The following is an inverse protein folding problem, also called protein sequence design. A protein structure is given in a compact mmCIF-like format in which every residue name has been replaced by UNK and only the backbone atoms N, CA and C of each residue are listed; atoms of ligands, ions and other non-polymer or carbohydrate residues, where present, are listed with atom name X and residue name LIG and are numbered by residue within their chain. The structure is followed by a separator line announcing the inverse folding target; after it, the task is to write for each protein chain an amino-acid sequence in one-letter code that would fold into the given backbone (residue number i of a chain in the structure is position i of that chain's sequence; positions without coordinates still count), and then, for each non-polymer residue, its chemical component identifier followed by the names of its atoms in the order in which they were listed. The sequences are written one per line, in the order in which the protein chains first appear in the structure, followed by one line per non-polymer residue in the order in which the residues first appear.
data_IF_230040348629
#
_entry.id   IF_230040348629
#
_cell.length_a   1.000
_cell.length_b   1.000
_cell.length_c   1.000
_cell.angle_alpha   90.00
_cell.angle_beta   90.00
_cell.angle_gamma   90.00
#
_symmetry.space_group_name_H-M   'P 1'
#
loop_
_entity.id
_entity.type
_entity.pdbx_description
1 polymer ?
#
# COMPACT_ATOMS: atom_id res chain seq x y z
N UNK A 1 39.77 -5.05 -14.70
CA UNK A 1 39.22 -3.46 -14.43
C UNK A 1 37.90 -2.98 -15.48
N UNK A 2 37.01 -3.43 -15.03
CA UNK A 2 35.82 -3.05 -16.34
C UNK A 2 35.20 -1.29 -15.55
N UNK A 3 34.80 -0.67 -16.67
CA UNK A 3 34.58 0.36 -16.18
C UNK A 3 32.85 0.25 -16.08
N UNK A 4 32.62 1.59 -14.73
CA UNK A 4 30.95 1.29 -14.99
C UNK A 4 30.61 1.63 -15.84
N UNK A 5 29.27 0.66 -16.26
CA UNK A 5 28.08 0.71 -17.01
C UNK A 5 27.08 0.87 -15.75
N UNK A 6 26.17 2.18 -15.71
CA UNK A 6 24.79 2.34 -15.46
C UNK A 6 24.00 1.56 -15.98
N UNK A 7 23.61 0.19 -15.18
CA UNK A 7 22.02 -0.83 -15.45
C UNK A 7 21.27 0.20 -14.75
N UNK A 8 20.01 0.64 -15.48
CA UNK A 8 18.48 0.98 -15.01
C UNK A 8 18.19 2.18 -14.26
N UNK A 9 18.13 3.52 -15.50
CA UNK A 9 17.40 4.91 -15.20
C UNK A 9 16.42 3.99 -14.29
N UNK A 10 15.58 4.13 -13.59
CA UNK A 10 14.43 3.97 -13.21
C UNK A 10 13.58 5.19 -13.53
N UNK A 11 12.58 4.47 -14.52
CA UNK A 11 11.60 5.26 -15.02
C UNK A 11 10.21 5.08 -14.48
N UNK A 12 10.13 6.11 -13.59
CA UNK A 12 8.72 6.40 -13.23
C UNK A 12 7.86 5.91 -13.52
N UNK A 13 7.15 5.39 -13.53
CA UNK A 13 5.85 5.31 -14.19
C UNK A 13 4.37 4.75 -12.64
N UNK A 14 3.85 6.29 -12.21
CA UNK A 14 3.07 6.00 -11.67
C UNK A 14 1.97 6.09 -12.15
N UNK A 15 0.76 4.92 -11.67
CA UNK A 15 -0.74 5.23 -11.72
C UNK A 15 -1.17 5.49 -10.55
N UNK A 16 -1.03 6.70 -10.02
CA UNK A 16 -1.81 6.61 -8.74
C UNK A 16 -3.11 7.14 -9.14
N UNK A 17 -4.62 6.91 -9.04
CA UNK A 17 -5.96 6.96 -9.00
C UNK A 17 -6.30 7.95 -7.95
N UNK A 18 -5.54 8.69 -7.62
CA UNK A 18 -6.02 10.41 -6.19
C UNK A 18 -7.76 10.60 -6.32
N UNK A 19 -8.10 10.22 -5.53
CA UNK A 19 -9.54 11.58 -5.19
C UNK A 19 -8.97 12.53 -5.05
N UNK A 20 -9.38 13.98 -5.81
CA UNK A 20 -8.87 15.36 -5.88
C UNK A 20 -9.86 16.22 -5.52
N UNK A 21 -10.87 15.69 -4.61
CA UNK A 21 -11.46 16.36 -4.07
C UNK A 21 -11.19 17.67 -2.81
N UNK A 22 -9.77 17.18 -2.83
CA UNK A 22 -8.83 18.31 -1.94
C UNK A 22 -8.75 19.57 -2.59
N UNK A 23 -9.01 20.77 -1.80
CA UNK A 23 -8.85 22.43 -1.87
C UNK A 23 -7.76 22.54 -2.66
N UNK A 24 -6.50 21.55 -2.22
CA UNK A 24 -5.10 22.04 -2.44
C UNK A 24 -4.91 21.63 -3.80
N UNK A 25 -5.20 20.99 -4.53
CA UNK A 25 -5.29 20.85 -5.76
C UNK A 25 -5.70 20.60 -6.91
N UNK A 26 -6.98 21.71 -7.22
CA UNK A 26 -7.58 21.85 -8.01
C UNK A 26 -7.24 23.41 -9.19
N UNK A 27 -5.93 23.29 -9.13
CA UNK A 27 -5.45 24.06 -9.57
C UNK A 27 -4.45 23.69 -11.56
N UNK A 28 -5.18 23.43 -12.11
CA UNK A 28 -4.56 23.24 -13.55
C UNK A 28 -3.36 24.06 -13.94
N UNK A 29 -3.76 25.49 -13.02
CA UNK A 29 -2.42 26.54 -12.85
C UNK A 29 -1.23 26.30 -12.37
N UNK A 30 -1.46 25.42 -11.17
CA UNK A 30 -0.49 25.30 -10.37
C UNK A 30 0.57 23.65 -10.87
N UNK A 31 -0.23 23.34 -11.93
CA UNK A 31 0.55 21.68 -12.47
C UNK A 31 0.95 22.75 -13.76
N UNK A 32 0.42 23.66 -14.18
CA UNK A 32 0.96 24.45 -15.66
C UNK A 32 2.65 25.30 -15.16
N UNK A 33 2.79 25.72 -13.71
CA UNK A 33 3.74 26.79 -12.98
C UNK A 33 4.66 25.28 -12.95
N UNK A 34 4.54 24.40 -12.36
CA UNK A 34 5.76 23.50 -12.20
C UNK A 34 5.99 22.82 -13.17
N UNK A 35 5.18 22.35 -14.36
CA UNK A 35 5.59 22.23 -15.64
C UNK A 35 6.06 22.76 -16.50
N UNK A 36 6.41 24.06 -16.46
CA UNK A 36 6.85 25.08 -16.73
C UNK A 36 8.56 25.46 -15.94
N UNK A 37 8.60 24.83 -14.64
CA UNK A 37 9.88 25.38 -14.21
C UNK A 37 10.66 24.00 -14.03
N UNK A 38 10.00 22.63 -14.22
CA UNK A 38 10.91 21.59 -14.75
C UNK A 38 10.80 21.50 -16.03
N UNK A 39 10.21 22.10 -17.44
CA UNK A 39 10.46 22.17 -18.44
C UNK A 39 12.38 22.58 -19.07
N UNK A 40 11.98 23.71 -18.07
CA UNK A 40 13.17 24.34 -18.32
C UNK A 40 14.50 24.01 -17.24
N UNK A 41 14.43 23.53 -16.46
CA UNK A 41 15.56 22.42 -16.03
C UNK A 41 15.94 21.42 -16.45
N UNK A 42 15.02 20.33 -17.44
CA UNK A 42 15.61 19.39 -18.54
C UNK A 42 16.15 19.77 -19.62
N UNK A 43 15.48 21.23 -20.02
CA UNK A 43 16.26 21.45 -21.53
C UNK A 43 17.67 22.28 -20.77
N UNK A 44 18.09 22.56 -19.74
CA UNK A 44 19.35 23.26 -19.24
C UNK A 44 20.36 21.89 -19.16
N UNK A 45 19.93 20.60 -18.63
CA UNK A 45 20.30 19.48 -18.00
C UNK A 45 20.55 18.46 -19.27
N UNK A 46 19.68 18.58 -20.13
CA UNK A 46 19.71 17.44 -21.33
C UNK A 46 20.49 17.87 -22.35
N UNK A 47 19.68 19.52 -22.89
CA UNK A 47 20.38 19.53 -24.05
C UNK A 47 19.79 19.56 -25.05
N UNK A 48 19.48 18.05 -25.10
CA UNK A 48 18.67 17.69 -25.94
C UNK A 48 17.44 18.58 -26.99
N UNK A 49 16.39 18.33 -25.86
CA UNK A 49 15.16 19.62 -26.60
C UNK A 49 15.52 21.17 -26.24
N UNK A 50 14.20 21.87 -26.44
CA UNK A 50 14.14 22.87 -25.66
C UNK A 50 13.01 23.05 -24.80
N UNK A 51 13.15 23.80 -23.86
CA UNK A 51 11.59 23.41 -22.82
C UNK A 51 10.43 23.72 -22.80
N UNK A 52 10.62 24.41 -24.46
CA UNK A 52 8.97 24.49 -25.12
C UNK A 52 8.33 23.05 -25.19
N UNK A 53 9.49 22.27 -25.65
CA UNK A 53 9.12 21.06 -25.98
C UNK A 53 9.07 20.06 -24.89
N UNK A 54 9.71 20.00 -23.87
CA UNK A 54 9.65 19.18 -22.73
C UNK A 54 7.85 19.78 -22.34
N UNK A 55 7.73 21.06 -22.24
CA UNK A 55 6.62 21.66 -21.83
C UNK A 55 5.46 20.93 -21.97
N UNK A 56 5.57 20.90 -23.84
CA UNK A 56 4.63 20.64 -24.82
C UNK A 56 4.28 19.11 -24.17
N UNK A 57 5.30 17.77 -24.22
CA UNK A 57 5.33 16.66 -24.01
C UNK A 57 4.45 16.50 -22.76
N UNK A 58 4.98 17.29 -21.46
CA UNK A 58 3.64 16.78 -20.07
C UNK A 58 3.33 17.59 -19.93
N UNK A 59 2.21 18.81 -21.35
CA UNK A 59 0.66 19.03 -20.82
C UNK A 59 -0.09 17.84 -22.05
N UNK A 60 0.99 17.27 -22.87
CA UNK A 60 0.36 16.49 -23.99
C UNK A 60 -0.14 15.31 -23.04
N UNK A 61 0.87 15.07 -22.31
CA UNK A 61 0.50 13.54 -21.43
C UNK A 61 -0.86 14.10 -20.36
N UNK A 62 -0.23 14.94 -20.05
CA UNK A 62 -1.73 15.06 -19.06
C UNK A 62 -2.86 15.19 -19.51
N UNK A 63 -3.27 15.87 -20.96
CA UNK A 63 -4.27 15.78 -21.21
C UNK A 63 -4.18 14.57 -22.01
N UNK A 64 -3.65 13.46 -22.17
CA UNK A 64 -4.11 11.93 -22.56
C UNK A 64 -4.49 11.14 -21.57
N UNK A 65 -3.74 11.28 -20.39
CA UNK A 65 -3.96 10.60 -19.42
C UNK A 65 -4.57 10.82 -18.10
N UNK A 66 -4.93 12.09 -17.92
CA UNK A 66 -5.68 13.09 -17.07
C UNK A 66 -6.98 13.67 -17.98
N UNK A 67 -7.97 12.66 -17.55
CA UNK A 67 -8.96 13.54 -18.35
C UNK A 67 -9.87 13.99 -16.48
N UNK A 68 -10.11 15.24 -16.46
CA UNK A 68 -11.01 15.15 -15.24
C UNK A 68 -12.83 15.00 -15.79
N UNK A 69 -12.74 13.63 -15.71
CA UNK A 69 -13.90 13.61 -15.84
C UNK A 69 -14.64 13.90 -14.50
N UNK A 70 -15.70 15.32 -14.61
CA UNK A 70 -16.27 15.29 -13.89
C UNK A 70 -17.35 14.35 -14.04
N UNK A 71 -17.10 13.57 -13.21
CA UNK A 71 -18.27 12.16 -11.99
C UNK A 71 -18.37 13.13 -11.62
N UNK A 72 -19.99 13.39 -11.76
CA UNK A 72 -21.32 13.53 -11.15
C UNK A 72 -20.72 13.79 -9.56
N UNK A 73 -20.57 14.70 -9.06
CA UNK A 73 -20.49 14.93 -7.37
C UNK A 73 -20.98 13.46 -6.87
N UNK A 74 -19.46 13.21 -6.42
CA UNK A 74 -19.80 12.44 -5.38
C UNK A 74 -19.45 13.00 -3.98
N UNK A 75 -19.53 14.65 -4.05
CA UNK A 75 -20.20 14.90 -2.93
C UNK A 75 -21.53 15.06 -2.93
N UNK A 76 -22.03 13.27 -2.66
CA UNK A 76 -23.22 13.33 -1.52
C UNK A 76 -22.48 14.08 -0.34
N UNK A 77 -22.69 14.78 0.15
CA UNK A 77 -23.13 15.31 1.72
C UNK A 77 -23.25 14.00 2.12
N UNK A 78 -22.70 13.19 2.86
CA UNK A 78 -23.07 12.10 3.60
C UNK A 78 -24.31 12.73 4.91
N UNK A 79 -25.35 12.67 3.75
CA UNK A 79 -26.38 13.04 4.52
C UNK A 79 -26.32 12.31 6.05
N UNK A 80 -27.33 12.90 6.80
CA UNK A 80 -27.28 11.83 8.16
C UNK A 80 -28.48 11.45 8.20
N UNK A 81 -29.30 11.03 7.06
CA UNK A 81 -30.39 10.32 7.17
C UNK A 81 -30.21 8.33 7.07
N UNK A 82 -31.53 8.00 7.49
CA UNK A 82 -31.44 6.78 7.71
C UNK A 82 -31.80 5.83 5.91
N UNK A 83 -32.03 6.23 5.25
CA UNK A 83 -32.14 6.11 3.65
C UNK A 83 -30.79 5.91 3.10
N UNK A 84 -29.91 6.77 3.35
CA UNK A 84 -28.61 6.71 2.93
C UNK A 84 -27.88 5.70 3.15
N UNK A 85 -27.70 5.28 4.84
CA UNK A 85 -27.21 4.26 5.35
C UNK A 85 -27.33 2.67 4.91
N UNK A 86 -29.35 2.64 4.80
CA UNK A 86 -29.91 1.52 3.72
C UNK A 86 -29.26 1.33 2.85
N UNK A 87 -29.41 2.27 1.43
CA UNK A 87 -28.50 2.14 0.44
C UNK A 87 -27.11 1.85 0.56
N UNK A 88 -26.30 2.67 1.54
CA UNK A 88 -24.50 1.63 1.92
C UNK A 88 -25.05 0.35 1.75
N UNK A 89 -25.87 0.23 2.93
CA UNK A 89 -25.87 -1.56 3.25
C UNK A 89 -26.42 -2.32 2.46
N UNK A 90 -27.06 -2.08 0.58
CA UNK A 90 -27.37 -2.54 0.10
C UNK A 90 -26.38 -2.82 -0.96
N UNK A 91 -25.68 -1.64 -1.33
CA UNK A 91 -24.39 -1.77 -1.91
C UNK A 91 -23.41 -2.50 -1.76
N UNK A 92 -23.25 -2.71 0.03
CA UNK A 92 -22.85 -3.60 0.50
C UNK A 92 -23.01 -4.97 0.26
N UNK A 93 -24.31 -5.39 0.65
CA UNK A 93 -24.73 -6.72 0.85
C UNK A 93 -24.79 -7.34 -0.89
N UNK A 94 -24.76 -6.36 -2.21
CA UNK A 94 -24.73 -6.76 -3.65
C UNK A 94 -22.97 -6.68 -3.88
N UNK A 95 -22.36 -7.20 -3.34
CA UNK A 95 -21.24 -7.88 -4.17
C UNK A 95 -21.15 -7.37 -5.58
N UNK A 96 -20.25 -6.08 -5.75
CA UNK A 96 -19.82 -5.95 -7.35
C UNK A 96 -18.05 -5.74 -6.88
N UNK A 97 -17.47 -6.95 -7.39
CA UNK A 97 -15.74 -6.98 -6.68
C UNK A 97 -15.45 -5.42 -7.16
N UNK A 98 -15.38 -4.89 -6.21
CA UNK A 98 -14.58 -3.83 -6.86
C UNK A 98 -12.97 -3.95 -6.48
N UNK A 99 -12.39 -5.32 -6.27
CA UNK A 99 -11.27 -5.93 -6.23
C UNK A 99 -10.61 -6.07 -7.27
N UNK A 100 -9.16 -5.37 -7.65
CA UNK A 100 -8.14 -5.20 -8.76
C UNK A 100 -8.02 -6.50 -9.07
N UNK A 101 -7.61 -7.04 -10.29
CA UNK A 101 -7.22 -8.02 -11.02
C UNK A 101 -6.00 -8.62 -10.51
N UNK A 102 -6.29 -9.63 -10.06
CA UNK A 102 -5.06 -10.20 -9.33
C UNK A 102 -3.88 -10.34 -10.26
N UNK A 103 -2.69 -10.08 -9.50
CA UNK A 103 -1.61 -9.60 -11.12
C UNK A 103 -1.04 -11.05 -10.85
N UNK A 104 -0.74 -12.24 -10.06
CA UNK A 104 -0.03 -13.48 -10.25
C UNK A 104 -0.99 -14.32 -10.11
N UNK A 105 -1.83 -14.99 -10.83
CA UNK A 105 -2.35 -15.57 -10.95
C UNK A 105 -1.87 -17.17 -10.30
N UNK A 106 -1.23 -17.27 -10.67
CA UNK A 106 -0.75 -18.91 -10.58
C UNK A 106 0.41 -18.88 -9.33
N UNK A 107 0.68 -19.96 -8.48
CA UNK A 107 1.52 -20.41 -7.47
C UNK A 107 3.33 -20.29 -7.98
N UNK A 108 4.32 -19.58 -7.90
CA UNK A 108 5.41 -19.92 -8.17
C UNK A 108 6.14 -20.58 -7.62
N UNK A 109 6.66 -21.75 -8.01
CA UNK A 109 7.59 -22.90 -7.05
C UNK A 109 8.93 -22.26 -7.14
N UNK A 110 9.32 -22.24 -5.98
CA UNK A 110 10.97 -21.71 -5.38
C UNK A 110 11.17 -22.39 -4.18
N UNK A 111 12.10 -23.54 -4.09
CA UNK A 111 12.24 -24.31 -3.09
C UNK A 111 13.53 -23.70 -1.76
N UNK A 112 13.35 -22.39 -2.49
CA UNK A 112 13.72 -21.13 -0.88
C UNK A 112 12.70 -20.43 -0.51
N UNK A 113 11.46 -20.63 -1.17
CA UNK A 113 10.58 -19.66 -0.95
C UNK A 113 9.87 -20.37 0.35
N UNK A 114 8.87 -19.82 1.48
CA UNK A 114 7.67 -20.22 2.50
C UNK A 114 6.80 -20.15 1.91
N UNK A 115 5.88 -20.93 2.27
CA UNK A 115 4.54 -21.03 1.25
C UNK A 115 3.82 -20.66 3.02
N UNK A 116 2.59 -19.80 3.11
CA UNK A 116 1.29 -19.63 3.97
C UNK A 116 0.38 -20.57 3.50
N UNK A 117 0.42 -21.62 3.57
CA UNK A 117 -0.37 -23.22 3.58
C UNK A 117 -1.01 -23.93 4.78
N UNK A 118 -1.89 -24.27 4.71
CA UNK A 118 -1.90 -25.84 6.08
C UNK A 118 -1.16 -26.71 5.92
N UNK A 119 -0.11 -26.80 5.23
CA UNK A 119 0.56 -27.44 4.77
C UNK A 119 2.02 -27.83 5.99
N UNK A 120 2.55 -26.57 6.09
CA UNK A 120 3.31 -25.89 6.92
C UNK A 120 3.06 -25.11 7.84
N UNK A 121 1.56 -24.24 8.37
CA UNK A 121 1.18 -23.40 9.40
C UNK A 121 -0.17 -23.92 9.54
N UNK A 122 -0.36 -23.73 10.87
CA UNK A 122 -1.43 -23.28 11.69
C UNK A 122 -2.82 -22.77 11.05
N UNK A 123 -3.13 -22.69 9.60
CA UNK A 123 -3.88 -21.33 9.09
C UNK A 123 -5.11 -21.94 8.57
N UNK A 124 -5.96 -21.17 8.75
CA UNK A 124 -7.06 -21.14 7.60
C UNK A 124 -7.14 -20.00 6.31
N UNK A 125 -7.59 -19.81 5.06
CA UNK A 125 -7.57 -18.78 4.41
C UNK A 125 -9.01 -19.18 3.92
N UNK A 126 -10.17 -19.15 5.04
CA UNK A 126 -11.40 -18.72 5.21
C UNK A 126 -11.73 -17.79 6.07
N UNK A 127 -11.21 -16.78 6.40
CA UNK A 127 -11.29 -15.90 7.55
C UNK A 127 -11.66 -16.22 9.07
N UNK A 128 -12.04 -17.47 9.08
CA UNK A 128 -12.80 -18.04 10.45
C UNK A 128 -11.90 -17.76 11.78
N UNK A 129 -10.42 -17.61 11.21
CA UNK A 129 -9.44 -17.96 12.51
C UNK A 129 -8.49 -16.86 12.32
N UNK A 130 -8.04 -16.23 13.57
CA UNK A 130 -7.16 -15.33 13.45
C UNK A 130 -5.46 -15.49 13.16
N UNK A 131 -4.58 -15.41 12.01
CA UNK A 131 -3.86 -15.78 11.36
C UNK A 131 -2.33 -15.20 12.10
N UNK A 132 -2.67 -14.29 12.74
CA UNK A 132 -1.98 -13.06 13.15
C UNK A 132 -0.55 -13.59 14.16
N UNK A 133 -0.29 -14.34 14.51
CA UNK A 133 0.77 -14.90 14.82
C UNK A 133 1.16 -16.40 14.01
N UNK A 134 0.74 -16.73 13.22
CA UNK A 134 1.06 -17.54 12.32
C UNK A 134 1.85 -17.12 11.25
N UNK A 135 0.98 -15.87 10.91
CA UNK A 135 1.84 -14.90 10.16
C UNK A 135 3.28 -14.55 9.89
N UNK A 136 2.93 -14.10 11.27
CA UNK A 136 4.16 -13.76 11.80
C UNK A 136 5.62 -14.27 12.04
N UNK A 137 5.17 -15.75 12.27
CA UNK A 137 5.90 -17.01 12.53
C UNK A 137 6.57 -17.12 11.05
N UNK A 138 5.44 -16.96 10.11
CA UNK A 138 5.92 -17.45 8.58
C UNK A 138 7.04 -16.59 8.15
N UNK A 139 6.37 -15.37 8.46
CA UNK A 139 7.90 -14.49 8.32
C UNK A 139 8.93 -14.08 8.88
N UNK A 140 8.97 -14.82 9.74
CA UNK A 140 10.15 -15.88 11.04
C UNK A 140 10.81 -16.68 10.47
N UNK A 141 9.96 -17.42 9.48
CA UNK A 141 11.22 -18.54 8.57
C UNK A 141 11.36 -18.29 7.09
N UNK A 142 10.90 -17.57 6.76
CA UNK A 142 11.45 -16.56 6.04
C UNK A 142 13.03 -16.18 6.46
N UNK A 143 13.11 -15.28 7.37
CA UNK A 143 14.50 -15.00 7.91
C UNK A 143 15.41 -16.18 8.43
N UNK A 144 14.73 -16.76 9.39
CA UNK A 144 15.34 -17.83 9.64
C UNK A 144 16.15 -18.70 8.80
N UNK A 145 15.71 -18.84 7.58
CA UNK A 145 16.24 -19.80 6.83
C UNK A 145 17.26 -19.78 6.19
N UNK A 146 17.29 -17.78 5.43
CA UNK A 146 18.73 -17.48 4.94
C UNK A 146 18.55 -16.27 5.09
N UNK A 147 18.02 -15.44 5.96
CA UNK A 147 18.23 -14.10 6.11
C UNK A 147 17.42 -12.84 5.68
N UNK A 148 17.05 -13.64 4.26
CA UNK A 148 15.85 -13.10 3.30
C UNK A 148 15.13 -13.68 2.49
N UNK A 149 14.39 -13.66 1.44
CA UNK A 149 13.44 -14.54 1.09
C UNK A 149 12.17 -14.10 0.30
N UNK A 150 11.10 -14.71 0.34
CA UNK A 150 9.64 -14.90 -0.63
C UNK A 150 8.73 -15.64 0.47
N UNK A 151 7.58 -14.65 0.86
CA UNK A 151 6.91 -15.67 1.97
C UNK A 151 5.42 -15.65 0.86
N UNK A 152 5.15 -16.86 0.03
CA UNK A 152 3.58 -16.88 -0.91
C UNK A 152 2.77 -17.05 0.16
N UNK A 153 1.72 -16.27 -0.43
CA UNK A 153 0.03 -16.28 0.32
C UNK A 153 -0.91 -16.72 -0.75
N UNK A 154 -1.07 -17.86 -0.55
CA UNK A 154 -1.93 -18.42 -1.51
C UNK A 154 -3.77 -17.16 -1.45
N UNK A 155 -4.71 -17.25 -2.40
CA UNK A 155 -5.92 -17.14 -2.43
C UNK A 155 -7.09 -17.34 -1.12
N UNK A 156 -7.19 -15.90 -0.91
CA UNK A 156 -8.36 -16.62 0.07
C UNK A 156 -8.65 -15.24 1.26
N UNK A 157 -9.09 -15.77 2.53
CA UNK A 157 -9.67 -14.29 3.55
C UNK A 157 -8.86 -14.40 4.96
N UNK A 158 -7.96 -13.58 5.23
CA UNK A 158 -7.05 -14.27 6.67
C UNK A 158 -6.87 -12.91 7.80
N UNK A 159 -8.17 -13.73 8.73
CA UNK A 159 -8.26 -12.64 10.04
C UNK A 159 -6.97 -12.88 10.36
N UNK A 160 -6.98 -10.99 10.93
CA UNK A 160 -5.78 -10.20 11.88
C UNK A 160 -6.33 -9.10 13.11
N UNK A 161 -5.41 -9.62 14.10
CA UNK A 161 -5.71 -9.16 15.23
C UNK A 161 -4.94 -8.28 16.15
N UNK A 162 -3.36 -8.61 15.07
CA UNK A 162 -2.20 -7.65 15.46
C UNK A 162 -1.31 -6.79 14.70
N UNK A 163 -0.36 -5.78 14.42
CA UNK A 163 0.41 -5.70 13.65
C UNK A 163 1.20 -6.75 12.84
N UNK A 164 1.67 -6.61 11.67
CA UNK A 164 2.30 -7.53 11.33
C UNK A 164 3.68 -6.62 10.84
N UNK A 165 4.70 -7.61 11.27
CA UNK A 165 6.14 -6.89 11.15
C UNK A 165 6.51 -7.41 9.93
N UNK A 166 7.36 -6.14 8.96
CA UNK A 166 7.95 -6.66 7.83
C UNK A 166 8.81 -6.44 7.69
N UNK A 167 10.23 -7.51 8.23
CA UNK A 167 11.68 -6.68 8.27
C UNK A 167 12.80 -7.04 6.66
N UNK A 168 13.69 -6.02 6.91
CA UNK A 168 14.46 -5.81 5.90
C UNK A 168 14.16 -7.37 4.99
N UNK A 169 14.52 -7.41 3.49
CA UNK A 169 14.85 -7.87 2.47
C UNK A 169 13.52 -9.80 2.78
N UNK A 170 12.35 -9.34 3.06
CA UNK A 170 11.44 -10.20 3.20
C UNK A 170 10.14 -9.47 2.29
N UNK A 171 9.92 -10.62 1.26
CA UNK A 171 8.90 -9.73 0.48
C UNK A 171 7.65 -11.00 0.92
N UNK A 172 6.09 -10.65 0.83
CA UNK A 172 4.85 -11.00 1.00
C UNK A 172 4.70 -11.16 -0.78
N UNK A 173 4.28 -12.21 -1.16
CA UNK A 173 3.42 -11.92 -2.07
C UNK A 173 2.09 -12.91 -2.35
N UNK A 174 1.28 -12.72 -2.84
CA UNK A 174 0.10 -12.88 -2.79
C UNK A 174 -0.08 -13.54 -4.53
N UNK A 175 -1.04 -14.41 -4.23
CA UNK A 175 -1.10 -15.44 -5.73
C UNK A 175 -2.85 -15.74 -5.50
N UNK A 176 -3.28 -15.93 -6.90
CA UNK A 176 -4.50 -16.52 -6.87
C UNK A 176 -5.12 -16.28 -7.90
N UNK A 177 -6.90 -16.57 -7.93
CA UNK A 177 -7.64 -15.43 -9.06
C UNK A 177 -7.45 -14.54 -8.91
N UNK A 178 -8.30 -14.51 -7.26
CA UNK A 178 -8.52 -13.82 -6.42
C UNK A 178 -7.00 -13.10 -5.83
N UNK A 179 -7.07 -11.82 -5.15
CA UNK A 179 -5.83 -11.41 -4.55
C UNK A 179 -6.04 -11.94 -3.45
N UNK A 180 -5.12 -12.47 -2.24
CA UNK A 180 -5.27 -12.52 -1.01
C UNK A 180 -5.80 -11.39 -0.12
N UNK A 181 -6.64 -11.81 0.83
CA UNK A 181 -7.46 -10.76 1.28
C UNK A 181 -7.05 -10.44 3.16
N UNK A 182 -5.96 -9.80 3.76
CA UNK A 182 -6.18 -9.31 4.97
C UNK A 182 -7.13 -8.48 5.42
N UNK A 183 -7.95 -9.14 6.62
CA UNK A 183 -9.19 -8.22 7.14
C UNK A 183 -8.42 -8.16 8.41
N UNK A 184 -7.84 -6.78 9.53
CA UNK A 184 -7.98 -6.47 10.85
C UNK A 184 -9.17 -6.69 11.12
N UNK A 185 -10.10 -7.60 12.47
CA UNK A 185 -11.09 -7.62 13.15
C UNK A 185 -11.82 -6.75 13.19
N UNK A 186 -12.90 -6.44 13.44
CA UNK A 186 -13.46 -5.46 13.92
C UNK A 186 -13.05 -5.08 15.75
N UNK A 187 -12.86 -3.74 16.17
CA UNK A 187 -12.69 -3.29 17.37
C UNK A 187 -10.87 -4.68 17.95
N UNK A 188 -10.22 -4.57 16.94
CA UNK A 188 -8.73 -4.87 17.25
C UNK A 188 -7.86 -4.43 18.48
N UNK A 189 -7.29 -4.99 19.23
CA UNK A 189 -7.38 -4.06 20.43
C UNK A 189 -6.27 -3.38 19.96
N UNK A 190 -6.35 -2.40 20.50
CA UNK A 190 -5.14 -1.06 20.49
C UNK A 190 -5.45 -0.47 19.27
N UNK A 191 -6.17 -0.84 18.33
CA UNK A 191 -6.22 -0.42 16.87
C UNK A 191 -7.54 1.05 17.02
N UNK A 192 -7.80 1.55 18.13
CA UNK A 192 -9.04 2.17 18.29
C UNK A 192 -8.10 3.50 19.57
N UNK A 193 -7.21 3.29 19.94
CA UNK A 193 -6.69 4.26 20.88
C UNK A 193 -5.48 5.15 20.42
N UNK A 194 -5.53 6.06 21.06
CA UNK A 194 -4.16 6.54 20.19
C UNK A 194 -2.77 5.99 20.58
N UNK A 195 -1.44 6.23 20.24
CA UNK A 195 -0.04 5.87 20.28
C UNK A 195 1.23 6.78 20.00
N UNK A 196 1.27 7.66 21.24
CA UNK A 196 1.97 8.80 21.47
C UNK A 196 3.39 8.08 20.85
N UNK A 197 3.68 7.10 21.12
CA UNK A 197 5.17 6.44 21.01
C UNK A 197 5.60 6.37 19.40
N UNK A 198 4.62 6.02 18.41
CA UNK A 198 4.47 5.96 17.26
C UNK A 198 4.49 7.28 17.03
N UNK A 199 5.67 7.33 15.33
CA UNK A 199 5.60 8.18 14.74
C UNK A 199 3.95 8.47 14.37
N UNK A 200 3.65 9.90 14.44
CA UNK A 200 2.06 9.99 13.91
C UNK A 200 1.26 9.48 14.89
N UNK A 201 1.47 8.92 15.95
CA UNK A 201 0.24 8.72 16.64
C UNK A 201 -0.73 7.52 16.74
N UNK A 202 0.01 6.50 15.53
CA UNK A 202 -0.86 5.62 14.96
C UNK A 202 -0.76 4.20 15.27
N UNK A 203 -1.41 3.16 15.37
CA UNK A 203 -1.34 1.86 15.19
C UNK A 203 -1.41 1.17 13.64
N UNK A 204 -0.25 0.39 13.22
CA UNK A 204 0.03 -0.47 12.02
C UNK A 204 -0.60 -1.74 11.53
N UNK A 205 -1.07 -1.89 10.87
CA UNK A 205 -1.49 -3.10 10.62
C UNK A 205 -0.19 -4.21 10.00
N UNK A 206 -0.21 -3.52 8.85
CA UNK A 206 1.42 -3.89 7.89
C UNK A 206 2.57 -2.74 8.32
N UNK A 207 3.51 -3.49 9.16
CA UNK A 207 4.71 -2.42 9.43
C UNK A 207 6.16 -2.72 8.61
N UNK A 208 6.62 -1.97 8.35
CA UNK A 208 8.02 -2.13 7.97
C UNK A 208 8.87 -2.06 8.39
N UNK A 209 9.73 -2.62 9.02
CA UNK A 209 10.55 -2.69 10.42
C UNK A 209 11.93 -3.22 9.61
N UNK A 210 13.40 -2.51 10.42
CA UNK A 210 15.03 -2.74 10.34
C UNK A 210 14.76 -4.61 10.56
N UNK A 211 14.57 -5.20 11.55
CA UNK A 211 14.62 -6.51 12.09
C UNK A 211 13.55 -6.72 13.01
N UNK A 212 13.15 -8.04 13.06
CA UNK A 212 12.50 -8.92 13.69
C UNK A 212 12.92 -9.00 15.13
N UNK A 213 12.45 -8.85 16.40
CA UNK A 213 13.10 -8.71 17.58
C UNK A 213 12.32 -9.94 18.48
N UNK A 214 12.48 -10.52 19.45
CA UNK A 214 12.08 -11.55 20.40
C UNK A 214 11.35 -10.84 21.30
N UNK A 215 11.24 -9.82 21.62
CA UNK A 215 10.40 -8.80 22.62
C UNK A 215 9.89 -7.52 21.45
N UNK A 216 8.83 -7.33 20.95
CA UNK A 216 7.99 -6.31 20.44
C UNK A 216 8.54 -5.34 20.46
N UNK A 217 8.49 -4.69 21.88
CA UNK A 217 8.95 -3.21 22.39
C UNK A 217 10.39 -2.49 21.73
N UNK A 218 11.13 -4.20 21.41
CA UNK A 218 12.57 -3.68 20.33
C UNK A 218 12.54 -3.58 19.20
N UNK A 219 11.51 -4.02 18.49
CA UNK A 219 11.39 -3.87 17.11
C UNK A 219 11.37 -2.28 16.69
N UNK A 220 12.37 -1.63 15.97
CA UNK A 220 12.95 -0.34 15.71
C UNK A 220 12.05 -0.42 14.45
N UNK A 221 11.18 0.98 13.93
CA UNK A 221 11.35 1.19 12.42
C UNK A 221 11.91 0.92 11.71
N UNK A 222 11.55 0.82 10.32
CA UNK A 222 12.42 0.92 9.54
C UNK A 222 13.10 2.42 9.19
N UNK A 223 14.56 2.18 8.69
CA UNK A 223 15.25 3.24 8.36
C UNK A 223 16.08 3.59 6.90
N UNK A 224 16.97 4.50 6.74
CA UNK A 224 17.13 5.03 5.26
C UNK A 224 18.11 3.34 4.87
N UNK A 225 18.41 2.67 5.87
CA UNK A 225 19.15 1.24 5.59
C UNK A 225 18.56 -0.29 5.69
N UNK A 226 17.34 0.25 5.37
CA UNK A 226 16.17 -1.10 5.36
C UNK A 226 15.53 -1.06 3.59
N UNK A 227 16.57 -2.03 3.34
CA UNK A 227 16.36 -2.66 1.40
C UNK A 227 15.55 -3.60 1.70
N UNK A 228 15.02 -3.77 -0.09
CA UNK A 228 14.44 -5.31 -0.39
C UNK A 228 13.43 -5.56 0.22
N UNK A 229 12.81 -5.09 1.16
CA UNK A 229 11.20 -5.77 1.46
C UNK A 229 9.96 -5.38 0.58
N UNK A 230 8.97 -5.98 1.08
CA UNK A 230 7.68 -5.74 -0.12
C UNK A 230 6.31 -6.47 0.06
N UNK A 231 5.38 -5.92 -0.01
CA UNK A 231 4.14 -6.77 -0.21
C UNK A 231 3.16 -6.10 -1.32
N UNK A 232 3.19 -7.60 -2.20
CA UNK A 232 2.46 -7.31 -3.39
C UNK A 232 1.40 -8.84 -3.73
N UNK A 233 0.44 -7.30 -4.28
CA UNK A 233 -0.98 -8.66 -4.78
C UNK A 233 -1.29 -9.24 -3.78
N UNK A 234 -1.60 -8.30 -2.77
CA UNK A 234 -2.42 -8.79 -1.31
C UNK A 234 -3.35 -7.67 -0.91
N UNK A 235 -4.84 -7.82 -1.25
CA UNK A 235 -5.63 -6.63 -0.79
C UNK A 235 -5.66 -6.69 1.12
N UNK A 236 -6.04 -5.48 1.57
CA UNK A 236 -6.14 -5.37 2.86
C UNK A 236 -7.67 -4.69 3.65
N UNK A 237 -8.10 -4.78 4.74
CA UNK A 237 -8.81 -3.90 5.05
C UNK A 237 -8.93 -3.74 6.92
N UNK A 238 -9.49 -2.66 6.91
CA UNK A 238 -8.87 -2.29 8.58
C UNK A 238 -10.09 -2.43 9.47
N UNK A 239 -11.51 -3.21 9.12
CA UNK A 239 -12.44 -3.64 9.93
C UNK A 239 -13.24 -2.24 10.05
N UNK A 240 -14.11 -1.90 11.42
CA UNK A 240 -15.20 -1.33 12.20
C UNK A 240 -14.29 -0.89 13.29
N UNK A 241 -14.38 0.25 14.02
CA UNK A 241 -14.42 0.31 15.68
C UNK A 241 -12.38 0.72 15.76
N UNK A 242 -11.60 0.72 14.69
CA UNK A 242 -10.33 0.97 14.64
C UNK A 242 -9.92 2.25 14.05
N UNK A 243 -10.59 3.36 14.74
CA UNK A 243 -10.21 4.34 14.49
C UNK A 243 -8.62 4.98 14.01
N UNK A 244 -8.03 4.38 14.73
CA UNK A 244 -6.06 4.88 14.96
C UNK A 244 -5.48 3.81 13.70
N UNK A 245 -6.18 2.80 13.39
CA UNK A 245 -5.35 1.85 12.34
C UNK A 245 -5.26 2.64 11.01
N UNK A 246 -4.04 2.14 10.72
CA UNK A 246 -3.17 2.68 9.21
C UNK A 246 -2.98 0.90 8.69
N UNK A 247 -3.19 0.99 7.36
CA UNK A 247 -3.06 -0.45 7.06
C UNK A 247 -1.72 -0.52 6.25
N UNK A 248 -0.81 0.72 5.89
CA UNK A 248 0.88 0.17 5.95
C UNK A 248 1.40 1.35 6.67
N UNK A 249 2.98 1.24 6.76
CA UNK A 249 3.49 2.15 7.47
C UNK A 249 5.37 1.72 6.79
N UNK A 250 5.03 2.86 5.66
CA UNK A 250 5.91 2.40 4.58
C UNK A 250 7.16 3.04 4.89
N UNK A 251 7.90 3.40 5.75
CA UNK A 251 9.22 4.30 5.77
C UNK A 251 10.53 3.45 6.22
N UNK A 252 10.74 3.12 4.51
CA UNK A 252 11.87 2.72 3.80
C UNK A 252 12.46 2.95 3.19
N UNK A 253 13.83 2.24 2.79
CA UNK A 253 15.07 3.18 1.67
C UNK A 253 14.51 2.06 0.23
N UNK A 254 15.87 2.14 -0.59
CA UNK A 254 15.45 2.06 -1.83
C UNK A 254 15.04 0.41 -2.17
N UNK A 255 14.72 0.02 -3.37
CA UNK A 255 14.27 -1.44 -3.29
C UNK A 255 13.11 -2.00 -3.06
N UNK A 256 12.29 -1.04 -1.58
CA UNK A 256 11.04 -1.77 -0.90
C UNK A 256 10.28 -0.99 -2.08
N UNK A 257 8.97 -1.30 -1.71
CA UNK A 257 7.40 -1.43 -2.72
C UNK A 257 6.43 -1.66 -1.89
N UNK A 258 5.37 -0.86 -2.41
CA UNK A 258 4.39 -2.29 -2.45
C UNK A 258 3.30 -2.12 -3.98
N UNK A 259 2.74 -2.64 -4.28
CA UNK A 259 2.26 -2.81 -5.34
C UNK A 259 0.80 -4.01 -5.61
N UNK A 260 0.04 -3.66 -6.58
CA UNK A 260 -1.55 -4.47 -7.23
C UNK A 260 -2.41 -4.74 -5.57
N UNK A 261 -2.33 -3.36 -5.01
CA UNK A 261 -3.35 -3.59 -3.08
C UNK A 261 -4.13 -2.51 -3.29
N UNK A 262 -5.79 -3.23 -3.21
CA UNK A 262 -6.58 -2.70 -2.68
C UNK A 262 -6.94 -2.21 -1.37
N UNK A 263 -6.65 -1.19 -0.38
CA UNK A 263 -7.08 -1.13 0.98
C UNK A 263 -8.44 -0.37 0.94
N UNK A 264 -9.34 -1.03 1.44
CA UNK A 264 -10.40 -0.99 2.54
C UNK A 264 -10.35 -0.30 4.12
N UNK A 265 -10.20 1.06 4.22
CA UNK A 265 -9.87 2.08 5.33
C UNK A 265 -10.77 1.86 6.44
N UNK A 266 -12.15 1.76 5.73
CA UNK A 266 -13.33 1.60 6.77
C UNK A 266 -13.40 2.53 7.64
N UNK A 267 -13.48 2.67 8.86
CA UNK A 267 -13.09 3.32 10.34
C UNK A 267 -11.73 3.57 10.66
N UNK A 268 -10.95 3.20 9.64
CA UNK A 268 -9.49 3.33 10.45
C UNK A 268 -9.10 5.01 9.73
N UNK A 269 -7.85 4.77 10.32
CA UNK A 269 -7.30 6.54 10.15
C UNK A 269 -6.72 6.39 8.94
N UNK A 270 -6.26 5.87 8.26
CA UNK A 270 -5.16 6.01 6.79
C UNK A 270 -5.05 4.73 6.26
N UNK A 271 -4.69 4.52 4.98
CA UNK A 271 -4.77 3.50 3.75
C UNK A 271 -2.87 3.69 4.15
N UNK A 272 -2.15 4.49 3.48
CA UNK A 272 -0.57 4.56 4.35
C UNK A 272 -0.40 5.49 5.03
N UNK A 273 0.82 5.62 5.85
CA UNK A 273 1.72 6.21 6.75
C UNK A 273 2.87 6.18 6.04
N UNK A 274 3.58 7.48 5.73
CA UNK A 274 4.44 7.93 4.58
C UNK A 274 4.85 6.93 3.51
N UNK A 275 4.93 7.44 2.68
CA UNK A 275 4.96 6.43 1.15
C UNK A 275 6.52 6.78 0.52
N UNK A 276 7.44 5.59 1.51
CA UNK A 276 8.55 5.28 1.53
C UNK A 276 9.13 4.80 -0.57
N UNK A 277 10.15 4.13 -0.92
CA UNK A 277 10.77 4.34 -2.11
C UNK A 277 9.60 4.31 -3.48
N UNK A 278 8.70 3.07 -3.38
CA UNK A 278 7.54 2.64 -4.43
C UNK A 278 6.56 2.51 -4.02
N UNK A 279 5.55 2.75 -4.54
CA UNK A 279 4.00 2.51 -5.01
C UNK A 279 3.40 2.35 -6.30
N UNK A 280 2.90 1.12 -6.70
CA UNK A 280 2.20 0.91 -7.82
C UNK A 280 1.08 0.35 -7.74
N UNK A 281 -0.35 0.61 -8.66
CA UNK A 281 -1.33 0.29 -8.57
C UNK A 281 -2.10 -0.08 -7.38
N UNK A 282 -2.13 0.61 -6.68
CA UNK A 282 -2.71 1.11 -5.48
C UNK A 282 -4.30 1.51 -5.69
N UNK A 283 -5.21 0.75 -5.01
CA UNK A 283 -6.90 1.58 -5.21
C UNK A 283 -6.41 1.62 -3.59
N UNK A 284 -7.16 2.80 -2.97
CA UNK A 284 -7.82 3.47 -1.27
C UNK A 284 -9.24 4.31 -1.10
N UNK A 285 -9.92 3.03 -0.32
CA UNK A 285 -11.26 3.61 0.10
C UNK A 285 -11.51 3.61 1.33
N UNK A 286 -11.94 4.87 1.75
CA UNK A 286 -12.32 5.09 2.81
C UNK A 286 -11.88 5.61 3.59
N UNK A 287 -11.95 5.99 4.80
CA UNK A 287 -11.05 6.36 6.44
C UNK A 287 -10.96 7.33 6.08
N UNK A 288 -9.95 8.36 7.20
CA UNK A 288 -10.13 9.37 7.39
C UNK A 288 -9.35 10.15 6.57
N UNK A 289 -7.82 9.77 5.92
CA UNK A 289 -6.94 10.04 4.91
C UNK A 289 -6.74 8.91 4.12
N UNK A 290 -6.59 9.15 2.53
CA UNK A 290 -6.45 8.04 1.73
C UNK A 290 -4.07 7.42 2.13
N UNK A 291 -3.38 8.97 2.19
CA UNK A 291 -2.30 8.85 3.00
C UNK A 291 -1.81 9.98 3.44
N UNK A 292 -1.34 9.38 4.50
CA UNK A 292 -0.13 10.76 5.36
C UNK A 292 0.79 10.33 5.28
N UNK A 293 1.51 12.00 5.19
CA UNK A 293 3.44 12.04 5.24
C UNK A 293 3.29 13.40 5.82
N UNK A 294 4.70 12.71 6.68
CA UNK A 294 5.34 13.76 7.68
C UNK A 294 6.59 14.47 7.47
N UNK A 295 7.07 15.84 7.78
CA UNK A 295 7.71 16.15 7.08
C UNK A 295 8.81 15.70 8.12
#
# INVERSE_FOLDING_TARGET
TRDGDPLATSIFRYRVEFDFGSPGLDSVRTFHEQSDSLSKLLAAYFGDRSAAEYRRMFRTQHAKHYQVKYRKDTLVPRSEGRIARWIEIIFWKRGNNMNGISFYKEEIRDCNAVYFTEEFFNVKNDGSIDVSNELQNAIKTVVDKVGYGVLFIPEGEYLLSKTIYVPKAVRLIGYGDNRPHFILKDNAEGFNEPHPENKGGFKYLFWFVNELKENEAEIADANPGTFYSAISNINVSLGQGNEYAVAFRTHYAQHCFINHIDINVQSGMAGIYDVGNEMEDIYINGGKYGIITTK
#
